data_IF_103381422420
#
_entry.id   IF_103381422420
#
_cell.length_a   1.000
_cell.length_b   1.000
_cell.length_c   1.000
_cell.angle_alpha   90.00
_cell.angle_beta   90.00
_cell.angle_gamma   90.00
#
_symmetry.space_group_name_H-M   'P 1'
#
loop_
_entity.id
_entity.type
_entity.pdbx_description
1 polymer ?
#
# COMPACT_ATOMS: atom_id res chain seq x y z
N UNK A 1 4.16 -33.96 3.86
CA UNK A 1 3.02 -33.58 3.55
C UNK A 1 2.36 -32.13 3.33
N UNK A 2 1.92 -31.37 2.77
CA UNK A 2 1.50 -29.81 2.56
C UNK A 2 1.23 -29.76 4.42
N UNK A 3 1.48 -28.62 4.46
CA UNK A 3 1.29 -27.85 6.12
C UNK A 3 -0.14 -27.53 6.48
N UNK A 4 -0.69 -27.14 4.89
CA UNK A 4 -2.26 -26.96 4.60
C UNK A 4 -2.65 -27.58 3.96
N UNK A 5 -4.66 -27.98 4.00
CA UNK A 5 -5.36 -28.63 3.59
C UNK A 5 -5.81 -27.94 2.47
N UNK A 6 -5.81 -26.74 2.36
CA UNK A 6 -6.38 -26.20 1.75
C UNK A 6 -5.78 -24.43 1.37
N UNK A 7 -5.16 -24.11 0.26
CA UNK A 7 -4.66 -22.86 -0.17
C UNK A 7 -4.98 -22.05 -1.18
N UNK A 8 -5.44 -20.96 -0.96
CA UNK A 8 -6.31 -19.68 -1.98
C UNK A 8 -5.53 -18.63 -2.28
N UNK A 9 -4.93 -18.73 -3.18
CA UNK A 9 -4.01 -17.77 -3.93
C UNK A 9 -4.88 -16.51 -5.18
N UNK A 10 -5.65 -15.73 -5.13
CA UNK A 10 -6.25 -14.94 -5.90
C UNK A 10 -5.62 -13.94 -6.42
N UNK A 11 -5.92 -13.31 -7.36
CA UNK A 11 -5.78 -12.43 -8.12
C UNK A 11 -6.94 -11.59 -8.63
N UNK A 12 -6.99 -10.20 -8.03
CA UNK A 12 -7.95 -9.61 -8.27
C UNK A 12 -7.32 -8.74 -9.24
N UNK A 13 -8.16 -7.37 -9.48
CA UNK A 13 -7.78 -6.41 -10.64
C UNK A 13 -6.63 -5.60 -10.00
N UNK A 14 -6.29 -5.43 -8.96
CA UNK A 14 -4.90 -4.58 -8.77
C UNK A 14 -3.36 -5.88 -9.08
N UNK A 15 -3.87 -6.40 -9.89
CA UNK A 15 -2.82 -7.70 -10.22
C UNK A 15 -3.01 -7.75 -11.81
N UNK A 16 -4.22 -7.57 -12.01
CA UNK A 16 -4.36 -7.63 -13.87
C UNK A 16 -4.19 -5.94 -14.50
N UNK A 17 -4.89 -4.98 -13.56
CA UNK A 17 -4.49 -3.60 -13.93
C UNK A 17 -3.39 -2.95 -13.72
N UNK A 18 -2.11 -3.85 -13.04
CA UNK A 18 -0.86 -3.73 -12.70
C UNK A 18 -0.34 -2.76 -13.62
N UNK A 19 0.03 -3.04 -15.17
CA UNK A 19 0.34 -2.32 -16.03
C UNK A 19 -0.32 -0.22 -16.22
N UNK A 20 -1.34 -0.07 -14.96
CA UNK A 20 -2.05 0.90 -15.14
C UNK A 20 -1.28 1.73 -13.92
N UNK A 21 -0.30 0.98 -13.20
CA UNK A 21 0.30 1.18 -11.78
C UNK A 21 1.43 2.80 -11.71
N UNK A 22 0.71 4.26 -11.65
CA UNK A 22 1.56 4.80 -11.97
C UNK A 22 2.94 4.71 -10.99
N UNK A 23 4.08 4.71 -11.24
CA UNK A 23 5.33 4.67 -11.04
C UNK A 23 6.30 6.34 -11.32
N UNK A 24 6.74 6.73 -9.76
CA UNK A 24 7.44 8.10 -9.44
C UNK A 24 8.45 7.94 -10.13
N UNK A 25 9.29 6.67 -10.22
CA UNK A 25 10.54 5.91 -10.91
C UNK A 25 10.44 4.92 -11.78
N UNK A 26 10.11 5.24 -12.99
CA UNK A 26 9.85 4.24 -14.22
C UNK A 26 11.39 3.18 -14.48
N UNK A 27 12.17 3.78 -14.17
CA UNK A 27 13.48 2.74 -14.24
C UNK A 27 13.61 1.94 -13.18
N UNK A 28 12.58 1.93 -12.31
CA UNK A 28 12.73 0.68 -11.28
C UNK A 28 11.14 0.06 -11.35
N UNK A 29 11.32 -0.82 -10.69
CA UNK A 29 10.03 -1.86 -10.20
C UNK A 29 9.03 -1.28 -9.24
N UNK A 30 7.87 -1.22 -9.94
CA UNK A 30 6.63 -0.30 -8.82
C UNK A 30 6.63 -0.65 -7.39
N UNK A 31 6.75 -2.02 -6.67
CA UNK A 31 7.00 -2.51 -5.50
C UNK A 31 8.56 -1.73 -5.01
N UNK A 32 9.15 -1.24 -5.60
CA UNK A 32 10.36 -0.49 -4.94
C UNK A 32 10.88 0.94 -4.97
N UNK A 33 9.48 1.72 -5.22
CA UNK A 33 9.18 2.93 -5.37
C UNK A 33 7.89 3.27 -4.78
N UNK A 34 7.50 5.02 -4.89
CA UNK A 34 6.29 5.48 -4.54
C UNK A 34 5.40 5.16 -6.45
N UNK A 35 4.26 4.38 -5.81
CA UNK A 35 4.19 3.79 -6.96
C UNK A 35 2.26 3.68 -6.62
N UNK A 36 1.36 4.24 -7.46
CA UNK A 36 -0.17 4.17 -6.99
C UNK A 36 -0.82 3.79 -8.03
N UNK A 37 -2.21 3.27 -7.71
CA UNK A 37 -3.12 3.31 -8.79
C UNK A 37 -4.72 2.87 -7.75
N UNK A 38 -5.37 4.39 -8.53
CA UNK A 38 -6.53 4.60 -8.32
C UNK A 38 -7.51 3.47 -8.98
N UNK A 39 -7.28 2.58 -8.44
CA UNK A 39 -7.99 1.52 -9.16
C UNK A 39 -9.79 1.05 -9.58
N UNK A 40 -10.30 0.85 -10.60
CA UNK A 40 -11.70 0.50 -10.64
C UNK A 40 -12.20 -1.13 -10.00
N UNK A 41 -13.52 -0.42 -10.08
CA UNK A 41 -14.27 -1.99 -9.38
C UNK A 41 -14.44 -1.64 -8.01
N UNK A 42 -15.02 -3.00 -7.68
CA UNK A 42 -15.14 -3.11 -5.86
C UNK A 42 -14.41 -3.77 -5.27
N UNK A 43 -14.42 -3.49 -3.64
CA UNK A 43 -13.84 -3.98 -3.07
C UNK A 43 -13.00 -5.50 -3.50
N UNK A 44 -14.10 -6.36 -3.33
CA UNK A 44 -14.50 -7.66 -3.86
C UNK A 44 -14.13 -7.96 -4.91
N UNK A 45 -13.11 -7.21 -6.06
CA UNK A 45 -12.53 -7.04 -7.38
C UNK A 45 -11.26 -6.83 -6.92
N UNK A 46 -10.57 -6.88 -6.22
CA UNK A 46 -9.42 -6.43 -4.86
C UNK A 46 -8.48 -7.55 -4.67
N UNK A 47 -7.75 -8.20 -4.74
CA UNK A 47 -6.95 -9.02 -4.57
C UNK A 47 -7.27 -9.26 -2.79
N UNK A 48 -7.00 -8.40 -2.43
CA UNK A 48 -7.27 -8.50 -0.68
C UNK A 48 -9.07 -8.50 -0.16
N UNK A 49 -9.48 -8.20 -1.22
CA UNK A 49 -11.28 -8.07 -0.91
C UNK A 49 -11.75 -9.97 -1.61
N UNK A 50 -10.83 -10.07 -2.26
CA UNK A 50 -10.89 -11.81 -2.73
C UNK A 50 -10.72 -12.39 -1.90
N UNK A 51 -9.55 -12.65 -0.79
CA UNK A 51 -9.15 -13.40 0.36
C UNK A 51 -10.18 -13.38 1.25
N UNK A 52 -10.55 -11.82 1.76
CA UNK A 52 -11.23 -11.63 2.35
C UNK A 52 -12.94 -12.61 2.47
N UNK A 53 -13.25 -12.11 1.58
CA UNK A 53 -14.44 -13.39 0.79
C UNK A 53 -14.02 -14.64 0.84
N UNK A 54 -12.90 -15.28 0.58
CA UNK A 54 -12.83 -16.14 0.63
C UNK A 54 -13.04 -17.07 2.03
N UNK A 55 -12.15 -16.09 2.58
CA UNK A 55 -12.07 -16.40 4.50
C UNK A 55 -13.79 -16.58 5.14
N UNK A 56 -14.44 -15.53 4.81
CA UNK A 56 -15.57 -15.38 4.93
C UNK A 56 -16.09 -16.85 4.58
N UNK A 57 -16.08 -17.14 3.57
CA UNK A 57 -16.94 -18.51 3.36
C UNK A 57 -16.07 -19.67 3.82
N UNK A 58 -14.84 -19.88 4.02
CA UNK A 58 -14.03 -20.77 4.63
C UNK A 58 -14.55 -21.35 6.25
N UNK A 59 -15.20 -20.13 6.79
CA UNK A 59 -15.22 -19.88 8.35
C UNK A 59 -16.78 -20.41 8.48
N UNK A 60 -17.76 -19.65 7.30
CA UNK A 60 -18.89 -20.43 7.46
C UNK A 60 -19.18 -21.86 6.99
N UNK A 61 -18.38 -22.39 6.12
CA UNK A 61 -18.04 -23.82 5.68
C UNK A 61 -17.55 -24.97 7.13
N UNK A 62 -17.16 -23.96 7.83
CA UNK A 62 -16.39 -24.95 9.16
C UNK A 62 -16.63 -24.61 10.37
N UNK A 63 -18.21 -23.94 10.37
CA UNK A 63 -18.67 -23.03 11.49
C UNK A 63 -18.74 -23.82 12.92
N UNK A 64 -18.90 -25.30 12.83
CA UNK A 64 -19.07 -26.68 13.71
C UNK A 64 -18.41 -27.38 14.19
N UNK A 65 -16.96 -27.09 13.44
CA UNK A 65 -15.92 -28.29 13.76
C UNK A 65 -14.47 -27.12 14.09
N UNK A 66 -13.54 -27.79 14.55
CA UNK A 66 -12.63 -26.62 15.18
C UNK A 66 -11.85 -26.74 13.71
N UNK A 67 -11.67 -25.23 13.44
CA UNK A 67 -10.34 -24.92 12.25
C UNK A 67 -9.24 -24.13 12.56
N UNK A 68 -8.40 -23.81 11.90
CA UNK A 68 -7.48 -22.68 11.67
C UNK A 68 -7.03 -21.97 10.45
N UNK A 69 -7.47 -21.17 9.97
CA UNK A 69 -7.26 -19.74 9.12
C UNK A 69 -6.54 -18.88 8.83
N UNK A 70 -5.81 -18.71 8.15
CA UNK A 70 -4.13 -17.87 8.25
C UNK A 70 -5.02 -16.73 6.89
N UNK A 71 -5.38 -15.56 6.95
CA UNK A 71 -5.65 -14.80 5.91
C UNK A 71 -4.02 -13.82 6.12
N UNK A 72 -3.77 -13.50 4.41
CA UNK A 72 -2.59 -12.14 4.34
C UNK A 72 -2.95 -11.74 3.12
N UNK A 73 -3.39 -10.21 3.49
CA UNK A 73 -3.28 -9.01 3.03
C UNK A 73 -2.11 -8.35 2.29
N UNK A 74 -2.41 -7.59 1.06
CA UNK A 74 -0.84 -7.05 1.00
C UNK A 74 -1.12 -5.65 1.03
N UNK A 75 -2.12 -5.00 1.17
CA UNK A 75 -2.22 -3.46 1.47
C UNK A 75 -1.66 -3.90 3.15
N UNK A 76 -1.13 -2.39 3.56
CA UNK A 76 -1.02 -1.04 2.61
C UNK A 76 0.71 -1.32 2.00
N UNK A 77 1.15 -2.19 1.75
CA UNK A 77 2.52 -2.86 0.67
C UNK A 77 2.56 -1.61 -0.24
N UNK A 78 3.59 -1.00 -1.05
CA UNK A 78 3.58 -0.58 -2.64
C UNK A 78 3.39 -1.66 -3.21
N UNK A 79 3.05 -1.28 -4.71
CA UNK A 79 2.51 -0.12 -4.86
C UNK A 79 1.03 0.11 -3.86
N UNK A 80 0.49 1.53 -3.85
CA UNK A 80 -0.79 1.59 -2.80
C UNK A 80 -1.63 1.45 -3.81
N UNK A 81 -2.60 0.71 -3.43
CA UNK A 81 -3.57 0.49 -4.84
C UNK A 81 -4.58 0.21 -3.72
N UNK A 82 -6.09 1.05 -4.11
CA UNK A 82 -6.94 0.57 -3.26
C UNK A 82 -8.28 1.22 -4.17
N UNK A 83 -9.22 0.71 -4.23
CA UNK A 83 -10.36 1.31 -5.33
C UNK A 83 -10.70 2.92 -5.13
N UNK A 84 -11.25 3.39 -6.30
CA UNK A 84 -11.30 4.83 -6.73
C UNK A 84 -12.06 5.56 -5.14
N UNK A 85 -13.33 4.94 -4.68
CA UNK A 85 -13.99 5.66 -3.96
C UNK A 85 -13.14 5.88 -2.74
N UNK A 86 -11.94 5.44 -2.56
CA UNK A 86 -11.56 5.73 -1.15
C UNK A 86 -10.36 6.70 -1.51
N UNK A 87 -10.04 7.04 -2.46
CA UNK A 87 -9.44 8.37 -3.16
C UNK A 87 -10.28 9.24 -3.32
N UNK A 88 -11.65 9.12 -3.68
CA UNK A 88 -12.47 10.28 -3.24
C UNK A 88 -12.99 11.22 -2.00
N UNK A 89 -12.82 10.12 -1.32
CA UNK A 89 -12.54 10.71 0.41
C UNK A 89 -11.46 11.84 0.76
N UNK A 90 -10.60 11.45 -0.09
CA UNK A 90 -9.31 12.54 0.16
C UNK A 90 -9.43 13.12 -1.13
N UNK A 91 -9.89 14.54 -0.98
CA UNK A 91 -9.72 15.33 -2.48
C UNK A 91 -7.93 16.04 -2.07
N UNK A 92 -7.46 16.13 -3.39
CA UNK A 92 -6.28 16.67 -3.11
C UNK A 92 -5.92 17.82 -3.39
N UNK A 93 -6.86 18.93 -2.85
CA UNK A 93 -6.83 20.36 -2.84
C UNK A 93 -7.11 20.61 -1.06
N UNK A 94 -7.94 19.21 -1.13
CA UNK A 94 -8.41 19.69 0.70
C UNK A 94 -7.02 18.85 1.68
N UNK A 95 -6.03 18.23 1.38
CA UNK A 95 -4.96 17.81 1.91
C UNK A 95 -4.05 19.06 2.33
N UNK A 96 -4.07 18.68 3.73
CA UNK A 96 -2.87 19.85 4.05
C UNK A 96 -1.26 18.91 4.17
N UNK A 97 -0.02 19.14 3.99
CA UNK A 97 0.67 19.44 4.76
C UNK A 97 1.05 19.07 6.20
N UNK A 98 1.36 17.71 6.90
CA UNK A 98 1.68 18.54 8.48
C UNK A 98 2.87 19.25 8.16
N UNK A 99 2.41 20.27 9.44
CA UNK A 99 3.49 20.94 9.94
C UNK A 99 4.74 20.92 10.22
N UNK A 100 5.87 20.71 10.18
CA UNK A 100 7.08 20.16 10.77
C UNK A 100 8.43 21.95 10.53
N UNK A 101 8.37 21.77 12.36
CA UNK A 101 8.80 22.97 12.44
C UNK A 101 10.53 22.85 12.10
N UNK A 102 10.82 23.90 12.64
CA UNK A 102 13.04 24.36 12.18
C UNK A 102 12.91 23.38 13.95
N UNK A 103 14.41 22.07 13.36
CA UNK A 103 14.83 21.60 14.03
C UNK A 103 13.87 20.23 15.25
N UNK A 104 12.87 20.14 14.57
CA UNK A 104 12.24 19.03 14.80
C UNK A 104 12.51 17.52 14.76
N UNK A 105 13.99 17.44 14.41
CA UNK A 105 14.67 15.96 14.62
C UNK A 105 16.08 16.57 15.42
N UNK A 106 16.01 17.29 16.30
CA UNK A 106 17.04 18.02 17.24
C UNK A 106 17.27 16.71 17.88
N UNK A 107 16.13 16.56 18.86
CA UNK A 107 15.66 15.68 20.31
C UNK A 107 15.90 14.12 19.50
N UNK A 108 15.59 13.90 18.68
CA UNK A 108 15.81 12.66 17.70
C UNK A 108 17.06 11.77 18.01
N UNK A 109 17.24 10.84 18.69
CA UNK A 109 18.82 10.05 18.18
C UNK A 109 19.15 9.48 17.55
N UNK A 110 20.40 9.76 17.00
CA UNK A 110 21.18 9.25 15.46
C UNK A 110 21.17 7.61 15.21
N UNK A 111 20.67 7.17 16.42
CA UNK A 111 19.99 5.39 15.63
C UNK A 111 18.81 5.35 15.61
N UNK A 112 17.63 6.49 15.51
CA UNK A 112 16.40 5.79 15.09
C UNK A 112 16.58 6.84 13.74
N UNK A 113 18.07 7.37 12.82
CA UNK A 113 17.94 7.68 11.43
C UNK A 113 18.46 6.59 11.08
N UNK A 114 18.08 5.50 11.01
CA UNK A 114 18.85 3.93 10.48
C UNK A 114 18.98 4.67 8.74
N UNK A 115 19.91 3.93 8.32
CA UNK A 115 20.96 3.61 7.27
C UNK A 115 19.74 4.33 6.06
N UNK A 116 18.25 4.13 6.27
CA UNK A 116 17.50 4.21 5.17
C UNK A 116 16.94 6.18 4.77
N UNK A 117 18.27 6.83 5.16
CA UNK A 117 18.01 8.37 5.19
C UNK A 117 19.36 8.74 4.44
N UNK A 118 19.49 9.22 3.19
CA UNK A 118 17.93 9.18 2.04
C UNK A 118 17.21 8.00 1.88
N UNK A 119 16.37 7.83 1.14
CA UNK A 119 15.83 6.77 0.57
C UNK A 119 15.64 6.56 -0.88
N UNK A 120 16.99 6.62 -1.39
CA UNK A 120 17.14 6.66 -2.68
C UNK A 120 16.28 5.80 -3.65
N UNK A 121 15.48 4.82 -2.96
CA UNK A 121 14.57 3.35 -4.08
C UNK A 121 13.16 5.02 -3.98
N UNK A 122 13.06 5.86 -3.33
CA UNK A 122 12.04 6.93 -3.76
C UNK A 122 12.41 8.19 -4.06
N UNK A 123 13.42 7.98 -4.56
CA UNK A 123 14.20 9.64 -5.34
C UNK A 123 13.86 10.52 -4.39
N UNK A 124 14.14 10.22 -3.25
CA UNK A 124 14.05 11.51 -2.13
C UNK A 124 15.57 11.49 -1.60
N UNK A 125 15.94 12.39 -1.91
CA UNK A 125 17.30 13.05 -1.49
C UNK A 125 17.69 13.52 -0.22
N UNK A 126 16.19 14.59 -0.01
CA UNK A 126 16.21 15.10 1.39
C UNK A 126 15.26 14.54 1.94
N UNK A 127 15.02 14.00 3.13
CA UNK A 127 13.46 13.60 3.86
C UNK A 127 13.04 14.80 4.33
N UNK A 128 13.72 16.09 4.54
CA UNK A 128 13.17 17.17 5.14
C UNK A 128 12.30 17.69 4.36
N UNK A 129 12.77 17.26 3.10
CA UNK A 129 11.36 17.30 1.66
C UNK A 129 10.50 17.26 1.39
N UNK A 130 10.60 15.82 1.69
CA UNK A 130 9.12 14.91 1.82
C UNK A 130 7.72 16.08 2.25
N UNK A 131 7.73 16.50 3.79
CA UNK A 131 6.87 17.17 3.57
C UNK A 131 6.63 18.70 3.09
N UNK A 132 7.72 19.25 2.62
CA UNK A 132 7.66 20.59 1.90
C UNK A 132 7.57 20.34 0.62
N UNK A 133 8.11 19.49 0.29
CA UNK A 133 8.28 19.54 -1.64
C UNK A 133 7.77 17.91 -1.88
N UNK A 134 6.80 17.43 -1.61
CA UNK A 134 6.26 16.60 -2.52
C UNK A 134 5.54 17.20 -3.78
N UNK A 135 5.93 16.83 -4.54
CA UNK A 135 5.84 17.76 -6.34
C UNK A 135 4.10 17.64 -6.25
N UNK A 136 3.20 18.90 -5.93
CA UNK A 136 2.02 18.21 -6.22
C UNK A 136 1.67 18.12 -7.77
N UNK A 137 2.62 17.70 -8.46
CA UNK A 137 3.09 17.42 -9.97
C UNK A 137 3.26 15.89 -9.92
N UNK A 138 3.34 14.55 -9.17
CA UNK A 138 3.13 13.69 -8.25
C UNK A 138 1.65 13.43 -8.52
N UNK A 139 0.86 14.65 -7.70
CA UNK A 139 -0.41 13.91 -7.51
C UNK A 139 -1.54 14.33 -8.49
N UNK A 140 -1.04 14.81 -9.88
CA UNK A 140 -1.95 14.92 -10.86
C UNK A 140 -1.92 13.71 -11.84
#
# INVERSE_FOLDING_TARGET
>A
APSWQKTVNPKGRDKTDEHLVFNAEPARKISGTISWLEAEGTDEEQTDGMVATEVIKMMREKKDEPFFIAAGFFRPHSPFIAPKKYFDLYPLEDLRLPYTPDGDRDDIPTAAFAHNNPIPNYNIENPHLLCSNFPRTILK
#
